data_IF_048980440258
#
_entry.id   IF_048980440258
#
_cell.length_a   1.000
_cell.length_b   1.000
_cell.length_c   1.000
_cell.angle_alpha   90.00
_cell.angle_beta   90.00
_cell.angle_gamma   90.00
#
_symmetry.space_group_name_H-M   'P 1'
#
loop_
_entity.id
_entity.type
_entity.pdbx_description
1 polymer ?
#
# COMPACT_ATOMS: atom_id res chain seq x y z
N UNK A 1 -9.59 18.19 -2.86
CA UNK A 1 -8.77 17.72 -3.69
C UNK A 1 -9.10 17.14 -5.14
N UNK A 2 -7.99 16.51 -5.60
CA UNK A 2 -8.06 16.64 -6.78
C UNK A 2 -8.99 15.56 -7.47
N UNK A 3 -9.37 15.86 -8.69
CA UNK A 3 -10.42 15.15 -9.44
C UNK A 3 -9.70 14.02 -10.04
N UNK A 4 -10.16 12.35 -9.80
CA UNK A 4 -10.00 11.48 -10.41
C UNK A 4 -10.89 10.54 -11.17
N UNK A 5 -10.32 10.64 -12.46
CA UNK A 5 -11.25 9.86 -13.35
C UNK A 5 -11.18 8.39 -13.86
N UNK A 6 -12.15 8.13 -14.20
CA UNK A 6 -12.03 6.26 -15.04
C UNK A 6 -12.89 5.83 -15.80
N UNK A 7 -12.37 5.53 -16.88
CA UNK A 7 -13.17 5.18 -18.09
C UNK A 7 -13.82 4.08 -17.63
N UNK A 8 -15.57 4.02 -17.87
CA UNK A 8 -16.27 3.08 -17.45
C UNK A 8 -15.82 1.91 -18.40
N UNK A 9 -15.28 1.58 -19.92
CA UNK A 9 -14.72 0.77 -20.15
C UNK A 9 -13.20 0.01 -19.81
N UNK A 10 -12.82 0.65 -19.22
CA UNK A 10 -11.32 0.57 -18.69
C UNK A 10 -11.64 0.02 -17.20
N UNK A 11 -12.49 0.10 -16.37
CA UNK A 11 -13.27 -0.56 -15.24
C UNK A 11 -13.68 -1.94 -15.87
N UNK A 12 -14.27 -1.77 -16.23
CA UNK A 12 -15.24 -3.10 -16.63
C UNK A 12 -14.05 -4.22 -16.83
N UNK A 13 -13.46 -3.83 -17.62
CA UNK A 13 -11.81 -4.52 -18.36
C UNK A 13 -11.30 -5.56 -17.55
N UNK A 14 -11.08 -3.81 -16.51
CA UNK A 14 -10.20 -4.40 -15.29
C UNK A 14 -10.69 -5.35 -14.17
N UNK A 15 -11.99 -4.94 -13.81
CA UNK A 15 -12.91 -6.02 -13.53
C UNK A 15 -12.92 -7.33 -14.12
N UNK A 16 -12.79 -7.99 -15.08
CA UNK A 16 -13.02 -8.77 -15.71
C UNK A 16 -11.77 -9.90 -15.61
N UNK A 17 -10.60 -8.97 -15.45
CA UNK A 17 -9.33 -9.63 -15.05
C UNK A 17 -8.69 -10.13 -14.08
N UNK A 18 -9.71 -9.31 -12.99
CA UNK A 18 -9.27 -10.01 -11.75
C UNK A 18 -9.08 -8.95 -10.62
N UNK A 19 -8.97 -9.05 -9.09
CA UNK A 19 -9.07 -8.27 -8.12
C UNK A 19 -7.78 -7.36 -8.22
N UNK A 20 -6.70 -8.13 -8.93
CA UNK A 20 -5.51 -6.63 -8.94
C UNK A 20 -5.71 -5.78 -9.89
N UNK A 21 -6.09 -6.65 -10.96
CA UNK A 21 -6.16 -5.39 -12.07
C UNK A 21 -7.18 -4.75 -11.58
N UNK A 22 -8.62 -5.04 -11.67
CA UNK A 22 -9.32 -3.68 -10.62
C UNK A 22 -9.30 -2.52 -9.65
N UNK A 23 -7.99 -3.17 -8.48
CA UNK A 23 -7.27 -2.58 -7.37
C UNK A 23 -6.51 -1.36 -8.23
N UNK A 24 -5.83 -2.04 -9.19
CA UNK A 24 -4.61 -1.18 -10.15
C UNK A 24 -5.30 -0.40 -10.53
N UNK A 25 -6.39 -0.12 -11.66
CA UNK A 25 -7.21 0.84 -12.53
C UNK A 25 -7.59 1.77 -11.34
N UNK A 26 -7.20 1.55 -9.96
CA UNK A 26 -7.80 2.70 -9.44
C UNK A 26 -6.53 3.39 -8.79
N UNK A 27 -5.42 2.46 -8.33
CA UNK A 27 -4.05 3.23 -8.21
C UNK A 27 -3.61 3.97 -9.22
N UNK A 28 -3.78 3.40 -10.45
CA UNK A 28 -2.95 3.95 -12.13
C UNK A 28 -3.48 5.20 -11.99
N UNK A 29 -5.31 5.36 -11.48
CA UNK A 29 -5.50 6.53 -12.03
C UNK A 29 -5.61 7.67 -10.72
N UNK A 30 -5.58 7.33 -9.83
CA UNK A 30 -4.97 8.50 -8.73
C UNK A 30 -3.63 8.99 -8.65
N UNK A 31 -2.44 7.83 -9.09
CA UNK A 31 -0.95 8.43 -9.92
C UNK A 31 -0.73 9.13 -10.79
N UNK A 32 -1.99 8.65 -12.05
CA UNK A 32 -2.13 9.95 -13.11
C UNK A 32 -2.45 11.20 -12.60
N UNK A 33 -3.53 11.44 -11.84
CA UNK A 33 -4.07 12.38 -11.33
C UNK A 33 -3.04 13.26 -10.72
N UNK A 34 -2.45 12.56 -9.90
CA UNK A 34 -1.60 13.59 -9.11
C UNK A 34 -0.10 13.65 -10.09
N UNK A 35 0.29 12.96 -11.13
CA UNK A 35 1.56 13.54 -11.56
C UNK A 35 2.63 12.44 -11.81
N UNK A 36 1.56 10.82 -11.33
CA UNK A 36 2.94 9.82 -10.82
C UNK A 36 3.31 9.99 -9.69
N UNK A 37 4.04 10.91 -9.08
CA UNK A 37 4.35 10.53 -7.55
C UNK A 37 3.77 11.40 -6.31
N UNK A 38 3.73 10.27 -5.36
CA UNK A 38 3.08 10.42 -4.09
C UNK A 38 4.21 11.86 -3.68
N UNK A 39 4.07 12.53 -3.11
CA UNK A 39 4.97 13.49 -2.73
C UNK A 39 4.00 14.09 -1.32
N UNK A 40 4.74 15.00 -0.55
CA UNK A 40 3.89 15.41 0.58
C UNK A 40 3.18 16.41 -0.01
N UNK A 41 3.18 17.17 -1.40
CA UNK A 41 2.43 17.96 -2.19
C UNK A 41 1.37 17.26 -2.86
N UNK A 42 1.66 16.32 -3.51
CA UNK A 42 0.54 15.76 -4.10
C UNK A 42 -0.35 15.10 -3.09
N UNK A 43 0.42 14.17 -2.07
CA UNK A 43 -0.79 13.97 -0.88
C UNK A 43 -1.65 14.95 -0.31
N UNK A 44 -1.37 16.11 -0.36
CA UNK A 44 -2.55 17.21 -0.01
C UNK A 44 -3.45 17.18 -0.52
N UNK A 45 -3.36 16.72 -2.26
CA UNK A 45 -4.43 16.55 -2.82
C UNK A 45 -5.55 15.86 -3.10
N UNK A 46 -5.13 14.57 -2.44
CA UNK A 46 -5.71 13.19 -2.05
C UNK A 46 -6.58 13.34 -1.12
N UNK A 47 -7.88 12.61 -1.26
CA UNK A 47 -8.53 12.49 0.27
C UNK A 47 -7.84 11.35 1.34
N UNK A 48 -8.42 10.93 2.27
CA UNK A 48 -8.33 9.82 2.85
C UNK A 48 -8.48 8.26 2.57
N UNK A 49 -9.02 8.05 1.55
CA UNK A 49 -9.46 6.97 0.87
C UNK A 49 -8.49 6.59 -0.25
N UNK A 50 -7.93 7.46 -0.94
CA UNK A 50 -7.12 7.53 -1.95
C UNK A 50 -6.12 7.43 -1.61
N UNK A 51 -5.33 8.48 -0.38
CA UNK A 51 -3.78 8.00 0.57
C UNK A 51 -3.98 7.01 1.51
N UNK A 52 -5.28 6.14 1.61
CA UNK A 52 -5.26 4.45 1.60
C UNK A 52 -4.65 3.61 1.10
N UNK A 53 -5.42 4.01 -0.62
CA UNK A 53 -5.23 2.84 -1.55
C UNK A 53 -3.56 3.15 -2.09
N UNK A 54 -3.03 3.94 -2.09
CA UNK A 54 -1.67 4.13 -2.02
C UNK A 54 -0.84 3.47 -1.45
N UNK A 55 -1.37 3.52 -0.59
CA UNK A 55 -0.93 2.68 1.41
C UNK A 55 -0.49 0.79 1.06
N UNK A 56 -1.69 0.71 0.53
CA UNK A 56 -1.94 -0.48 0.49
C UNK A 56 -1.03 -0.78 -0.87
N UNK A 57 -1.58 0.30 -2.02
CA UNK A 57 -0.24 -0.06 -3.10
C UNK A 57 1.25 -0.10 -2.72
N UNK A 58 1.33 0.59 -2.24
CA UNK A 58 3.39 0.58 -1.67
C UNK A 58 3.66 -0.76 -0.70
N UNK A 59 2.57 -0.87 -0.13
CA UNK A 59 2.74 -2.05 0.77
C UNK A 59 2.73 -3.19 0.40
N UNK A 60 1.40 -3.61 -0.32
CA UNK A 60 1.81 -4.82 -0.95
C UNK A 60 2.98 -5.31 -2.34
N UNK A 61 3.09 -3.64 -2.96
CA UNK A 61 4.42 -4.20 -4.12
C UNK A 61 5.59 -4.30 -3.22
N UNK A 62 5.62 -3.77 -1.86
CA UNK A 62 7.24 -3.87 -1.21
C UNK A 62 7.01 -5.21 -0.80
N UNK A 63 6.02 -5.38 0.51
CA UNK A 63 6.04 -6.88 0.48
C UNK A 63 5.57 -7.93 -0.18
N UNK A 64 5.20 -8.00 -1.24
CA UNK A 64 5.49 -9.14 -2.39
C UNK A 64 7.09 -9.45 -3.14
N UNK A 65 7.38 -8.36 -3.16
CA UNK A 65 9.08 -8.48 -3.94
C UNK A 65 9.91 -8.35 -2.86
N UNK A 66 9.59 -8.32 -1.87
CA UNK A 66 11.02 -7.77 -0.80
C UNK A 66 10.89 -7.74 0.32
N UNK A 67 9.66 -8.05 1.34
CA UNK A 67 9.33 -7.89 2.53
C UNK A 67 9.59 -6.58 3.00
N UNK A 68 9.12 -6.53 4.57
CA UNK A 68 9.18 -5.71 5.51
C UNK A 68 10.36 -4.83 5.38
N UNK A 69 11.49 -5.55 5.35
CA UNK A 69 13.05 -4.42 5.40
C UNK A 69 13.34 -3.97 3.81
N UNK A 70 13.09 -4.76 2.83
CA UNK A 70 12.93 -3.82 1.55
C UNK A 70 12.42 -2.17 1.56
N UNK A 71 10.68 -2.66 2.00
CA UNK A 71 9.85 -1.73 2.03
C UNK A 71 10.27 -0.47 2.92
N UNK A 72 11.18 -0.49 4.26
CA UNK A 72 12.11 0.12 5.27
C UNK A 72 13.36 0.71 4.52
N UNK A 73 13.88 -0.36 3.82
CA UNK A 73 14.96 0.38 3.04
C UNK A 73 14.63 1.57 1.80
N UNK A 74 13.55 0.98 1.34
CA UNK A 74 12.84 1.86 0.18
C UNK A 74 12.33 3.53 0.67
N UNK A 75 12.19 3.43 2.07
CA UNK A 75 11.64 4.63 3.09
C UNK A 75 10.54 4.91 3.12
N UNK A 76 9.50 4.11 2.84
CA UNK A 76 8.07 3.94 2.55
C UNK A 76 7.74 3.83 4.53
N UNK A 77 8.38 3.24 5.23
CA UNK A 77 8.27 3.03 6.39
C UNK A 77 7.54 4.63 7.34
N UNK A 78 8.20 5.74 7.16
CA UNK A 78 7.72 6.68 7.96
C UNK A 78 6.11 6.97 7.51
N UNK A 79 5.85 6.49 5.91
CA UNK A 79 4.44 6.87 5.38
C UNK A 79 3.71 5.78 6.06
N UNK A 80 3.97 4.63 6.16
CA UNK A 80 3.23 3.76 6.57
C UNK A 80 3.05 4.05 8.46
N UNK A 81 4.42 3.72 9.07
CA UNK A 81 4.37 3.78 10.47
C UNK A 81 3.73 4.76 11.23
N UNK A 82 4.35 6.05 10.48
CA UNK A 82 4.31 7.43 11.38
C UNK A 82 2.51 8.11 11.08
N UNK A 83 1.95 7.71 10.34
CA UNK A 83 0.70 7.96 9.46
C UNK A 83 -0.23 7.07 10.63
N UNK A 84 -1.35 7.31 10.68
CA UNK A 84 -2.51 6.34 11.87
C UNK A 84 -2.90 5.68 10.23
N UNK A 85 -2.06 4.76 9.63
CA UNK A 85 -2.21 3.51 8.02
C UNK A 85 -3.48 2.04 9.13
N UNK A 86 -2.81 2.32 9.79
CA UNK A 86 -3.74 1.00 10.93
C UNK A 86 -4.68 1.06 11.24
N UNK A 87 -5.33 2.52 11.61
CA UNK A 87 -6.67 2.70 11.70
C UNK A 87 -7.51 2.77 10.15
N UNK A 88 -6.46 3.44 9.12
CA UNK A 88 -7.16 3.56 8.04
C UNK A 88 -7.98 2.13 6.94
N UNK A 89 -6.67 0.97 7.13
CA UNK A 89 -7.11 -0.39 7.07
C UNK A 89 -7.98 -0.64 7.90
N UNK A 90 -7.73 -0.35 9.28
CA UNK A 90 -9.48 -0.90 10.28
C UNK A 90 -10.64 0.13 9.75
N UNK A 91 -10.23 1.15 9.11
CA UNK A 91 -12.02 1.28 8.90
C UNK A 91 -12.63 0.85 7.62
N UNK A 92 -11.77 0.50 6.49
CA UNK A 92 -11.85 -0.70 5.82
C UNK A 92 -12.22 -2.00 5.94
N UNK A 93 -12.44 -2.34 7.09
CA UNK A 93 -12.75 -3.69 7.10
C UNK A 93 -11.46 -4.65 7.66
N UNK A 94 -10.12 -4.18 7.24
CA UNK A 94 -8.83 -5.13 6.88
C UNK A 94 -8.34 -4.66 8.43
N UNK A 95 -8.62 -5.71 9.30
CA UNK A 95 -9.08 -5.74 11.11
C UNK A 95 -7.38 -6.05 10.83
N UNK A 96 -7.43 -7.21 9.83
CA UNK A 96 -6.00 -8.03 10.84
C UNK A 96 -4.64 -7.27 9.97
N UNK A 97 -4.85 -6.95 8.61
CA UNK A 97 -3.45 -6.07 8.47
C UNK A 97 -3.28 -5.12 9.05
N UNK A 98 -4.45 -4.36 9.85
CA UNK A 98 -4.46 -3.49 10.63
C UNK A 98 -3.11 -3.56 12.07
N UNK A 99 -3.51 -5.39 11.99
CA UNK A 99 -3.03 -5.81 13.60
C UNK A 99 -1.32 -6.19 12.96
N UNK A 100 -1.36 -6.39 12.22
CA UNK A 100 -0.14 -6.59 11.10
C UNK A 100 1.01 -5.21 11.74
N UNK A 101 0.16 -4.14 10.79
CA UNK A 101 1.07 -2.55 10.46
C UNK A 101 1.39 -2.60 12.18
N UNK A 102 0.19 -2.37 12.98
CA UNK A 102 0.50 -2.25 14.12
C UNK A 102 1.24 -2.94 14.94
N UNK A 103 1.70 -4.28 14.80
CA UNK A 103 2.72 -5.06 15.27
C UNK A 103 4.34 -5.22 15.12
N UNK A 104 4.00 -4.80 13.95
CA UNK A 104 5.71 -4.55 13.53
C UNK A 104 6.45 -3.20 13.53
N UNK A 105 5.26 -2.06 13.89
CA UNK A 105 5.61 -1.21 14.03
C UNK A 105 6.80 -0.53 15.22
N UNK A 106 6.38 -1.74 16.47
CA UNK A 106 8.30 -2.13 17.33
C UNK A 106 9.16 -2.04 16.55
N UNK A 107 9.47 -3.02 15.89
CA UNK A 107 10.50 -3.61 15.15
C UNK A 107 11.16 -2.00 13.85
N UNK A 108 9.96 -1.52 13.42
CA UNK A 108 10.40 -0.70 12.54
C UNK A 108 10.95 1.00 13.64
N UNK A 109 9.91 1.02 14.85
CA UNK A 109 10.11 2.15 15.30
C UNK A 109 11.91 2.20 16.28
N UNK A 110 12.14 0.78 16.26
CA UNK A 110 13.75 0.78 16.91
C UNK A 110 14.69 0.24 16.04
N UNK A 111 14.29 -0.29 14.22
CA UNK A 111 15.45 -0.65 13.92
C UNK A 111 15.82 0.27 12.58
N UNK A 112 14.45 1.03 11.88
CA UNK A 112 14.30 2.27 10.91
C UNK A 112 16.01 2.81 10.78
N UNK A 113 16.12 3.32 11.49
CA UNK A 113 17.65 4.69 11.31
C UNK A 113 18.92 3.38 10.90
N UNK A 114 18.83 2.24 11.32
CA UNK A 114 19.88 1.26 10.33
C UNK A 114 19.43 0.85 8.95
N UNK A 115 18.29 0.55 8.61
CA UNK A 115 17.88 -0.32 7.64
C UNK A 115 17.65 1.13 6.74
N UNK A 116 17.16 1.93 7.02
CA UNK A 116 17.29 3.50 6.09
C UNK A 116 18.36 4.09 5.69
N UNK A 117 19.70 3.14 6.15
CA UNK A 117 20.59 3.66 5.73
C UNK A 117 21.10 3.47 4.08
N UNK A 118 21.93 4.33 3.31
CA UNK A 118 22.85 3.86 2.36
C UNK A 118 23.72 3.13 2.17
N UNK A 119 23.04 1.40 1.63
CA UNK A 119 23.76 0.47 1.95
C UNK A 119 24.32 0.07 0.42
N UNK A 120 25.30 -0.90 0.61
CA UNK A 120 26.13 -1.78 -1.04
C UNK A 120 24.95 -2.87 -0.75
N UNK A 121 24.55 -3.28 -2.14
CA UNK A 121 23.56 -4.83 -1.85
C UNK A 121 24.01 -6.05 -1.18
N UNK A 122 25.29 -6.01 -0.97
CA UNK A 122 26.12 -7.26 -0.07
C UNK A 122 25.40 -6.11 1.37
N UNK A 123 25.76 -5.24 1.82
CA UNK A 123 25.13 -4.58 3.04
C UNK A 123 23.68 -4.95 2.99
N UNK A 124 22.84 -4.34 2.31
CA UNK A 124 21.41 -4.53 1.86
C UNK A 124 21.24 -6.24 2.43
N UNK A 125 21.71 -6.96 1.78
CA UNK A 125 20.99 -8.70 1.54
C UNK A 125 21.71 -9.00 3.11
N UNK A 126 22.53 -8.32 4.14
CA UNK A 126 22.80 -8.84 5.67
C UNK A 126 21.96 -8.23 6.41
N UNK A 127 20.72 -7.28 5.85
CA UNK A 127 20.06 -7.03 6.51
C UNK A 127 18.51 -8.08 6.82
N UNK A 128 18.77 -9.06 5.97
CA UNK A 128 17.62 -10.57 6.12
C UNK A 128 18.12 -11.10 7.33
N UNK A 129 19.29 -11.53 7.10
CA UNK A 129 19.81 -12.06 8.28
C UNK A 129 20.24 -11.53 9.97
N UNK A 130 20.47 -10.07 9.77
CA UNK A 130 20.48 -9.48 10.78
C UNK A 130 18.88 -8.85 11.78
N UNK A 131 17.78 -9.13 10.51
CA UNK A 131 16.64 -9.07 11.44
C UNK A 131 15.51 -9.85 10.85
N UNK A 132 15.96 -10.96 11.54
CA UNK A 132 14.77 -12.42 11.07
C UNK A 132 13.51 -12.36 11.79
N UNK A 133 13.48 -11.31 13.11
CA UNK A 133 12.37 -10.83 13.26
C UNK A 133 11.28 -10.46 12.21
N UNK A 134 11.71 -10.23 11.38
CA UNK A 134 10.64 -9.50 9.97
C UNK A 134 10.38 -10.47 9.87
N UNK A 135 10.38 -11.48 8.84
CA UNK A 135 9.97 -12.81 8.47
C UNK A 135 8.77 -13.35 9.16
N UNK A 136 8.25 -12.64 10.28
CA UNK A 136 7.04 -13.35 10.67
C UNK A 136 5.93 -12.98 10.09
N UNK A 137 6.28 -11.39 9.92
CA UNK A 137 5.41 -10.35 9.32
C UNK A 137 5.18 -10.45 7.73
N UNK A 138 6.41 -10.68 6.97
CA UNK A 138 6.72 -10.89 5.89
C UNK A 138 5.49 -12.28 5.35
N UNK A 139 5.84 -13.45 6.09
CA UNK A 139 5.22 -14.84 5.64
C UNK A 139 3.67 -14.47 6.33
N UNK A 140 3.25 -13.63 7.06
CA UNK A 140 1.54 -13.47 7.98
C UNK A 140 1.30 -12.54 6.75
N UNK A 141 1.85 -11.85 5.96
CA UNK A 141 1.85 -10.84 4.84
C UNK A 141 0.94 -11.84 3.75
N UNK A 142 2.05 -12.77 3.49
CA UNK A 142 2.11 -13.78 1.58
C UNK A 142 0.97 -14.76 2.12
N UNK A 143 0.95 -15.26 3.33
CA UNK A 143 -0.41 -16.17 3.53
C UNK A 143 -1.81 -15.18 3.53
N UNK A 144 -1.59 -14.31 3.43
CA UNK A 144 -3.47 -13.40 4.17
C UNK A 144 -3.44 -12.80 2.72
N UNK A 145 -1.97 -12.35 1.72
CA UNK A 145 -2.57 -11.51 0.67
C UNK A 145 -3.89 -11.16 -0.26
N UNK A 146 -4.18 -12.54 -0.74
CA UNK A 146 -5.22 -12.72 -1.41
C UNK A 146 -6.65 -12.28 -0.71
N UNK A 147 -6.57 -12.66 0.58
CA UNK A 147 -7.62 -12.00 1.13
C UNK A 147 -7.54 -10.53 1.54
N UNK A 148 -6.78 -9.76 1.65
CA UNK A 148 -6.15 -8.27 1.69
C UNK A 148 -6.78 -8.10 0.54
N UNK A 149 -6.31 -8.23 -0.30
CA UNK A 149 -6.41 -7.86 -2.32
C UNK A 149 -7.72 -8.16 -2.11
N UNK A 150 -8.30 -8.94 -1.76
CA UNK A 150 -9.98 -9.17 -2.15
C UNK A 150 -10.72 -8.18 -1.33
N UNK A 151 -10.38 -7.71 -0.14
CA UNK A 151 -11.25 -6.60 0.95
C UNK A 151 -10.95 -5.33 0.48
N UNK A 152 -9.91 -5.28 -0.01
CA UNK A 152 -9.47 -3.50 -0.59
C UNK A 152 -10.32 -3.75 -2.00
N UNK A 153 -10.26 -4.44 -2.54
CA UNK A 153 -11.24 -4.77 -3.60
C UNK A 153 -12.67 -4.90 -3.51
N UNK A 154 -13.51 -5.16 -2.55
CA UNK A 154 -14.46 -5.19 -2.42
C UNK A 154 -15.13 -3.67 -1.24
N UNK A 155 -13.87 -3.22 -0.64
CA UNK A 155 -14.37 -1.68 -0.27
C UNK A 155 -14.30 -0.71 -1.15
N UNK A 156 -13.46 -0.62 -2.43
CA UNK A 156 -13.40 0.13 -3.51
C UNK A 156 -14.97 0.00 -4.40
N UNK A 157 -15.37 -1.24 -4.98
CA UNK A 157 -17.20 -1.92 -5.38
C UNK A 157 -17.67 -0.81 -4.58
N UNK A 158 -17.99 -0.91 -3.16
CA UNK A 158 -18.73 -0.64 -2.35
C UNK A 158 -18.50 1.00 -2.19
N UNK A 159 -17.64 1.82 -2.29
CA UNK A 159 -17.50 3.05 -2.44
C UNK A 159 -16.22 3.75 -3.67
N UNK A 160 -17.05 3.81 -4.77
CA UNK A 160 -16.42 3.99 -5.74
C UNK A 160 -15.99 5.33 -6.45
N UNK A 161 -16.94 6.30 -5.80
CA UNK A 161 -17.55 8.00 -5.62
C UNK A 161 -16.54 8.32 -4.44
N UNK A 162 -15.36 7.42 -4.01
CA UNK A 162 -14.44 8.32 -2.92
C UNK A 162 -13.00 7.95 -3.68
N UNK A 163 -12.96 7.34 -4.55
CA UNK A 163 -11.69 7.11 -5.17
C UNK A 163 -11.50 8.00 -6.41
N UNK A 164 -12.59 7.73 -7.45
CA UNK A 164 -13.09 8.39 -9.06
C UNK A 164 -14.10 8.86 -9.28
N UNK A 165 -14.61 9.93 -10.21
CA UNK A 165 -15.71 9.87 -10.98
C UNK A 165 -15.56 8.71 -12.26
N UNK A 166 -16.61 7.88 -12.63
CA UNK A 166 -16.31 7.26 -13.51
C UNK A 166 -16.95 7.98 -14.90
N UNK A 167 -16.13 8.65 -15.77
CA UNK A 167 -16.69 8.93 -17.76
C UNK A 167 -16.83 7.60 -18.14
N UNK A 168 -17.92 8.42 -18.89
CA UNK A 168 -18.23 7.43 -20.02
C UNK A 168 -17.33 8.03 -21.17
N UNK A 169 -17.22 6.75 -22.10
CA UNK A 169 -16.13 7.22 -22.97
C UNK A 169 -17.06 7.94 -24.18
#
# INVERSE_FOLDING_TARGET
MIEVKINDAKLQHAAEAGMDEFVKAFVDAIREAIGGELTAETMAQLNSDQITLLAWDILHEEMMDGGMVQLIHNGYGAFLWKNPTDKAFKNWGLTDLAKLIKKSHFLYKTNHEEIERDLTDEEFMALYEKFPEFDDFDDEFVENEEEWTSKVAFYIDDHIDNFCEIVKS
#
